data_IF_874816321869
#
_entry.id   IF_874816321869
#
_cell.length_a   1.000
_cell.length_b   1.000
_cell.length_c   1.000
_cell.angle_alpha   90.00
_cell.angle_beta   90.00
_cell.angle_gamma   90.00
#
_symmetry.space_group_name_H-M   'P 1'
#
loop_
_entity.id
_entity.type
_entity.pdbx_description
1 polymer ?
#
# COMPACT_ATOMS: atom_id res chain seq x y z
N UNK A 1 9.92 -43.33 22.15
CA UNK A 1 9.36 -42.74 20.68
C UNK A 1 9.58 -41.24 20.31
N UNK A 2 10.27 -40.77 19.48
CA UNK A 2 10.36 -39.82 19.14
C UNK A 2 9.47 -38.99 18.43
N UNK A 3 9.63 -37.19 19.23
CA UNK A 3 8.75 -36.38 18.42
C UNK A 3 8.88 -36.20 17.54
N UNK A 4 8.09 -36.07 16.61
CA UNK A 4 8.21 -35.07 14.94
C UNK A 4 7.42 -33.56 15.51
N UNK A 5 8.37 -32.98 15.76
CA UNK A 5 8.35 -31.23 15.49
C UNK A 5 7.89 -31.22 14.25
N UNK A 6 6.90 -30.68 14.22
CA UNK A 6 6.49 -30.26 13.02
C UNK A 6 6.32 -28.68 13.33
N UNK A 7 7.58 -27.95 12.57
CA UNK A 7 7.54 -26.69 12.84
C UNK A 7 6.71 -25.99 11.91
N UNK A 8 4.87 -25.89 12.00
CA UNK A 8 4.07 -25.25 11.41
C UNK A 8 4.53 -23.67 10.80
N UNK A 9 4.83 -24.07 10.06
CA UNK A 9 4.93 -22.41 8.96
C UNK A 9 4.45 -21.22 9.48
N UNK A 10 4.80 -20.72 10.23
CA UNK A 10 4.08 -19.33 11.23
C UNK A 10 3.88 -17.88 9.97
N UNK A 11 3.19 -18.45 9.28
CA UNK A 11 2.76 -17.57 7.92
C UNK A 11 2.23 -16.13 8.49
N UNK A 12 2.14 -15.80 10.21
CA UNK A 12 1.29 -14.61 11.02
C UNK A 12 2.20 -13.67 11.13
N UNK A 13 3.09 -13.13 9.47
CA UNK A 13 3.11 -12.25 9.07
C UNK A 13 1.90 -11.25 8.85
N UNK A 14 0.99 -10.91 9.95
CA UNK A 14 -0.21 -10.29 10.23
C UNK A 14 0.27 -9.03 9.93
N UNK A 15 -0.71 -8.51 8.54
CA UNK A 15 -0.08 -7.29 7.84
C UNK A 15 -0.02 -6.12 9.42
N UNK A 16 0.35 -5.19 9.78
CA UNK A 16 -0.10 -4.93 11.11
C UNK A 16 -1.71 -3.73 10.75
N UNK A 17 -2.20 -3.81 11.17
CA UNK A 17 -3.61 -3.37 11.26
C UNK A 17 -3.27 -1.91 10.79
N UNK A 18 -4.41 -0.96 9.66
CA UNK A 18 -4.22 -0.14 9.45
C UNK A 18 -4.51 1.40 10.87
N UNK A 19 -3.79 2.17 11.34
CA UNK A 19 -3.37 2.84 12.12
C UNK A 19 -4.58 3.70 12.16
N UNK A 20 -5.07 4.48 12.95
CA UNK A 20 -5.98 5.45 12.74
C UNK A 20 -5.68 6.74 11.90
N UNK A 21 -4.96 7.09 12.31
CA UNK A 21 -3.98 7.79 11.57
C UNK A 21 -4.24 7.67 9.45
N UNK A 22 -3.85 6.28 9.53
CA UNK A 22 -3.93 5.28 8.08
C UNK A 22 -5.22 5.36 7.82
N UNK A 23 -6.16 5.41 8.53
CA UNK A 23 -7.95 5.13 8.39
C UNK A 23 -8.23 6.57 7.86
N UNK A 24 -7.80 7.38 9.10
CA UNK A 24 -8.51 8.79 8.55
C UNK A 24 -7.73 9.30 7.24
N UNK A 25 -6.78 9.19 7.21
CA UNK A 25 -5.92 9.60 5.70
C UNK A 25 -6.81 9.20 4.51
N UNK A 26 -7.09 7.54 4.44
CA UNK A 26 -8.04 7.30 3.42
C UNK A 26 -9.70 7.71 3.38
N UNK A 27 -9.98 8.03 4.05
CA UNK A 27 -11.13 8.95 3.67
C UNK A 27 -11.04 10.17 3.79
N UNK A 28 -10.16 10.97 3.58
CA UNK A 28 -10.53 12.63 3.67
C UNK A 28 -10.52 12.82 2.34
N UNK A 29 -11.53 12.97 1.16
CA UNK A 29 -11.67 13.22 0.04
C UNK A 29 -10.36 14.25 -0.59
N UNK A 30 -10.88 15.07 0.10
CA UNK A 30 -9.67 16.61 0.18
C UNK A 30 -7.94 15.92 -0.43
N UNK A 31 -7.72 15.31 0.67
CA UNK A 31 -6.28 14.10 0.37
C UNK A 31 -6.60 13.23 -0.96
N UNK A 32 -7.17 12.16 -1.12
CA UNK A 32 -7.60 11.77 -2.38
C UNK A 32 -7.66 12.47 -3.75
N UNK A 33 -8.05 13.68 -3.54
CA UNK A 33 -8.31 14.58 -4.71
C UNK A 33 -7.33 15.24 -5.24
N UNK A 34 -6.63 15.60 -4.18
CA UNK A 34 -4.77 15.85 -4.26
C UNK A 34 -3.88 15.09 -4.94
N UNK A 35 -4.12 13.35 -4.51
CA UNK A 35 -3.22 12.10 -4.56
C UNK A 35 -3.76 11.63 -6.46
N UNK A 36 -4.97 12.06 -6.50
CA UNK A 36 -5.43 11.84 -7.78
C UNK A 36 -4.79 12.54 -8.77
N UNK A 37 -5.03 14.13 -8.85
CA UNK A 37 -4.66 15.01 -9.53
C UNK A 37 -2.89 14.98 -9.79
N UNK A 38 -2.09 14.73 -8.28
CA UNK A 38 -0.84 14.71 -8.39
C UNK A 38 -0.18 13.35 -9.37
N UNK A 39 -1.06 12.25 -9.20
CA UNK A 39 -0.83 10.90 -9.93
C UNK A 39 -0.98 11.02 -11.60
N UNK A 40 -2.61 11.82 -11.82
CA UNK A 40 -2.53 12.61 -13.34
C UNK A 40 -1.54 13.14 -13.77
N UNK A 41 -1.00 13.94 -13.37
CA UNK A 41 0.11 14.51 -14.02
C UNK A 41 1.68 13.99 -13.97
N UNK A 42 1.88 13.15 -12.94
CA UNK A 42 3.47 12.66 -13.06
C UNK A 42 3.30 11.21 -14.14
N UNK A 43 1.97 10.81 -14.45
CA UNK A 43 1.86 9.94 -15.54
C UNK A 43 1.44 10.71 -17.08
N UNK A 44 0.94 12.16 -17.05
CA UNK A 44 1.16 12.56 -17.84
C UNK A 44 2.84 13.26 -18.51
N UNK A 45 3.42 13.19 -17.42
CA UNK A 45 4.87 14.04 -17.54
C UNK A 45 5.40 12.83 -17.65
N UNK A 46 5.66 11.29 -18.00
CA UNK A 46 5.81 10.06 -17.88
C UNK A 46 5.39 10.27 -19.47
N UNK A 47 4.56 10.16 -20.24
CA UNK A 47 4.11 10.02 -20.93
C UNK A 47 4.67 11.06 -22.46
N UNK A 48 4.53 12.22 -22.18
CA UNK A 48 5.05 13.71 -22.90
C UNK A 48 7.00 13.33 -22.87
N UNK A 49 7.24 12.63 -21.81
CA UNK A 49 9.08 12.56 -21.41
C UNK A 49 9.46 11.50 -22.41
N UNK A 50 8.39 10.32 -21.91
CA UNK A 50 9.07 9.07 -23.01
C UNK A 50 8.76 9.01 -24.48
N UNK A 51 8.57 10.13 -25.35
CA UNK A 51 8.91 10.71 -26.61
C UNK A 51 9.62 10.92 -27.06
N UNK A 52 10.94 10.49 -26.18
CA UNK A 52 12.06 11.23 -26.98
C UNK A 52 13.32 10.23 -27.00
#
# INVERSE_FOLDING_TARGET
MAKNIVRGYYDESYPPLPTKSTKFLRGCLIWQACRFIVLNLKIMRIIVGGHS
#
